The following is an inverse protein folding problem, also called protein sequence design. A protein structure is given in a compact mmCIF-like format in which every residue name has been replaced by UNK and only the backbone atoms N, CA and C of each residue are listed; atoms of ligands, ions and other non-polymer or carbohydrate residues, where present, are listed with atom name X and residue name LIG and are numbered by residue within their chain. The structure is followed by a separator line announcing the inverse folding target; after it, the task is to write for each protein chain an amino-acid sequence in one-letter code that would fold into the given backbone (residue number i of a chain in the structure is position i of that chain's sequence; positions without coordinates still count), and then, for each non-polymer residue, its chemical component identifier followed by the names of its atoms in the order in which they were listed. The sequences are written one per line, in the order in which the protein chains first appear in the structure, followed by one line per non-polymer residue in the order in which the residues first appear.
data_IF_298881926466
#
_entry.id   IF_298881926466
#
_cell.length_a   1.000
_cell.length_b   1.000
_cell.length_c   1.000
_cell.angle_alpha   90.00
_cell.angle_beta   90.00
_cell.angle_gamma   90.00
#
_symmetry.space_group_name_H-M   'P 1'
#
loop_
_entity.id
_entity.type
_entity.pdbx_description
1 polymer ?
#
# COMPACT_ATOMS: atom_id res chain seq x y z
N UNK A 1 -8.52 -5.25 17.97
CA UNK A 1 -8.94 -4.45 16.97
C UNK A 1 -9.48 -4.86 15.20
N UNK A 2 -10.09 -4.54 14.80
CA UNK A 2 -10.37 -5.08 13.71
C UNK A 2 -9.29 -4.64 12.70
N UNK A 3 -8.87 -5.47 11.65
CA UNK A 3 -7.80 -5.53 10.44
C UNK A 3 -8.16 -4.87 9.54
N UNK A 4 -7.73 -3.61 9.05
CA UNK A 4 -8.17 -2.81 8.29
C UNK A 4 -7.33 -3.54 6.75
N UNK A 5 -7.94 -3.64 5.72
CA UNK A 5 -7.27 -4.04 4.56
C UNK A 5 -7.31 -2.81 3.67
N UNK A 6 -6.11 -2.72 3.21
CA UNK A 6 -5.41 -1.48 2.19
C UNK A 6 -5.18 -2.05 0.97
N UNK A 7 -4.98 -3.21 0.39
CA UNK A 7 -4.23 -4.05 -0.58
C UNK A 7 -5.41 -4.30 -1.83
N UNK A 8 -4.86 -4.33 -2.95
CA UNK A 8 -5.53 -4.39 -4.07
C UNK A 8 -6.27 -5.69 -4.02
N UNK A 9 -5.98 -6.56 -3.84
CA UNK A 9 -5.94 -8.11 -4.05
C UNK A 9 -6.39 -8.52 -3.00
N UNK A 10 -6.39 -7.94 -1.72
CA UNK A 10 -6.57 -8.99 -0.08
C UNK A 10 -5.14 -9.96 -0.14
N UNK A 11 -3.88 -8.96 -0.77
CA UNK A 11 -2.54 -10.13 -0.32
C UNK A 11 -2.58 -9.86 1.30
N UNK A 12 -2.46 -8.57 1.30
CA UNK A 12 -2.36 -8.15 3.60
C UNK A 12 -3.41 -8.80 4.16
N UNK A 13 -4.49 -9.46 4.08
CA UNK A 13 -5.50 -10.58 4.71
C UNK A 13 -4.83 -11.68 4.69
N UNK A 14 -4.58 -12.55 3.51
CA UNK A 14 -3.75 -13.92 3.34
C UNK A 14 -2.45 -13.85 4.05
N UNK A 15 -1.57 -12.66 3.78
CA UNK A 15 -0.94 -12.69 4.61
C UNK A 15 -0.62 -12.27 6.34
N UNK A 16 -1.80 -11.73 6.67
CA UNK A 16 -1.88 -11.65 7.86
C UNK A 16 -2.43 -12.65 8.51
N UNK A 17 -3.37 -13.60 7.60
CA UNK A 17 -3.99 -14.73 8.26
C UNK A 17 -2.51 -16.27 8.33
N UNK A 18 -1.36 -15.95 7.79
CA UNK A 18 -0.23 -16.91 7.96
C UNK A 18 1.10 -15.89 9.32
N UNK A 19 0.64 -14.50 9.03
CA UNK A 19 1.83 -14.05 9.99
C UNK A 19 1.05 -12.97 11.03
N UNK A 20 -0.32 -13.63 11.48
CA UNK A 20 -1.02 -12.39 12.89
C UNK A 20 0.13 -12.90 14.47
N UNK A 21 0.56 -14.04 14.44
CA UNK A 21 0.91 -14.25 15.39
C UNK A 21 2.31 -13.80 15.74
N UNK A 22 3.16 -13.26 14.96
CA UNK A 22 4.23 -12.66 14.71
C UNK A 22 4.12 -10.94 15.53
N UNK A 23 5.29 -10.99 16.48
CA UNK A 23 4.95 -9.78 17.36
C UNK A 23 6.17 -9.24 16.63
N UNK A 24 5.66 -7.75 16.08
CA UNK A 24 6.77 -6.47 15.75
C UNK A 24 7.61 -7.39 14.27
N UNK A 25 6.65 -8.00 13.54
CA UNK A 25 7.39 -8.64 12.24
C UNK A 25 7.78 -7.30 10.93
N UNK A 26 8.83 -7.89 9.96
CA UNK A 26 9.54 -6.97 9.25
C UNK A 26 9.17 -7.37 8.04
N UNK A 27 9.03 -6.56 6.98
CA UNK A 27 8.75 -7.06 5.38
C UNK A 27 9.75 -5.83 4.68
N UNK A 28 9.84 -6.20 3.63
CA UNK A 28 10.63 -5.75 2.07
C UNK A 28 9.38 -5.41 1.37
N UNK A 29 9.28 -4.37 1.06
CA UNK A 29 8.55 -4.07 -0.38
C UNK A 29 8.72 -3.45 -1.52
N UNK A 30 8.94 -3.48 -2.32
CA UNK A 30 9.82 -3.43 -3.50
C UNK A 30 9.12 -2.63 -4.45
N UNK A 31 8.95 -1.77 -4.95
CA UNK A 31 8.01 -0.68 -5.46
C UNK A 31 6.90 -0.34 -4.47
N UNK A 32 6.88 0.21 -3.94
CA UNK A 32 5.81 0.42 -2.73
C UNK A 32 5.09 1.35 -2.64
N UNK A 33 5.28 2.28 -3.79
CA UNK A 33 4.01 3.33 -4.51
C UNK A 33 3.43 3.88 -2.96
N UNK A 34 1.90 3.90 -3.15
CA UNK A 34 1.14 4.86 -2.34
C UNK A 34 1.15 4.43 -1.02
N UNK A 35 1.56 5.03 0.11
CA UNK A 35 1.87 4.34 1.67
C UNK A 35 0.53 4.11 2.16
N UNK A 36 -0.60 3.98 1.41
CA UNK A 36 -2.63 4.01 2.11
C UNK A 36 -2.81 3.10 0.73
N UNK A 37 -2.79 3.82 -0.44
CA UNK A 37 -3.92 3.14 -1.73
C UNK A 37 -2.45 1.53 -1.99
N UNK A 38 -3.99 0.72 -2.35
CA UNK A 38 -3.54 -0.07 -2.70
C UNK A 38 -2.18 -0.96 -1.72
N UNK A 39 -2.01 -0.23 -0.69
CA UNK A 39 -0.58 -0.93 -0.42
C UNK A 39 -0.99 -2.33 0.48
N UNK A 40 -0.11 -3.53 0.51
CA UNK A 40 0.07 -4.46 1.13
C UNK A 40 0.19 -4.65 2.38
N UNK A 41 1.63 -3.55 2.81
CA UNK A 41 2.03 -3.05 4.06
C UNK A 41 1.61 -2.59 5.34
N UNK A 42 0.31 -1.64 4.75
CA UNK A 42 0.10 -0.03 5.60
C UNK A 42 -0.13 -0.98 6.67
N UNK A 43 -1.31 -2.12 6.51
CA UNK A 43 -1.85 -2.65 7.65
C UNK A 43 -1.11 -3.74 8.60
N UNK A 44 0.01 -4.12 8.47
CA UNK A 44 0.83 -4.98 8.95
C UNK A 44 1.78 -3.33 10.16
N UNK A 45 2.06 -2.43 9.36
CA UNK A 45 2.69 -0.99 10.23
C UNK A 45 1.83 -0.76 11.14
N UNK A 46 0.42 -0.54 10.63
CA UNK A 46 -0.60 -0.10 11.64
C UNK A 46 -0.50 -0.77 12.96
N UNK A 47 -0.18 -2.53 12.75
CA UNK A 47 -0.33 -3.44 13.85
C UNK A 47 1.26 -3.37 14.09
N UNK A 48 1.72 -2.58 14.43
CA UNK A 48 3.37 -2.11 14.72
C UNK A 48 4.45 -2.70 14.30
N UNK A 49 4.60 -3.45 12.74
CA UNK A 49 5.25 -3.61 12.27
C UNK A 49 5.97 -3.01 11.52
N UNK A 50 7.27 -2.93 11.16
CA UNK A 50 8.31 -2.10 10.42
C UNK A 50 8.91 -2.82 9.03
N UNK A 51 9.45 -2.14 8.55
CA UNK A 51 10.19 -2.45 6.65
C UNK A 51 10.97 -1.33 6.05
N UNK A 52 11.22 -1.97 5.20
CA UNK A 52 11.67 -1.38 3.95
C UNK A 52 10.93 -0.96 3.06
N UNK A 53 10.98 0.16 2.63
CA UNK A 53 10.14 0.56 1.44
C UNK A 53 11.37 1.05 0.08
N UNK A 54 10.54 0.60 -0.65
CA UNK A 54 12.22 0.60 -2.11
C UNK A 54 11.27 1.46 -3.15
N UNK A 55 11.39 2.78 -3.39
CA UNK A 55 10.44 3.24 -4.48
C UNK A 55 10.80 4.44 -4.98
N UNK A 56 11.46 4.67 -6.28
CA UNK A 56 12.18 5.41 -7.10
C UNK A 56 11.51 6.66 -7.58
N UNK A 57 9.88 6.62 -7.26
CA UNK A 57 9.00 8.27 -7.45
C UNK A 57 9.64 9.10 -6.37
N UNK A 58 9.87 10.45 -6.55
CA UNK A 58 9.84 11.12 -5.58
C UNK A 58 8.85 11.44 -4.65
N UNK A 59 7.35 11.98 -5.57
CA UNK A 59 6.21 12.33 -4.44
C UNK A 59 5.93 11.20 -3.29
N UNK A 60 5.94 9.56 -3.97
CA UNK A 60 5.75 8.45 -3.63
C UNK A 60 7.18 8.08 -2.04
N UNK A 61 8.13 8.33 -2.76
CA UNK A 61 8.65 8.46 -1.69
C UNK A 61 8.89 9.13 -0.49
N UNK A 62 8.30 10.56 -0.57
CA UNK A 62 7.79 11.93 -0.16
C UNK A 62 6.64 11.45 0.96
N UNK A 63 5.89 10.87 0.44
CA UNK A 63 4.61 10.35 1.39
C UNK A 63 5.03 8.99 2.26
N UNK A 64 5.55 8.41 1.78
CA UNK A 64 6.30 7.12 2.14
C UNK A 64 7.24 7.71 3.35
N UNK A 65 7.93 8.67 3.10
CA UNK A 65 8.83 9.11 4.46
C UNK A 65 8.26 10.12 5.74
N UNK A 66 6.68 10.56 5.26
CA UNK A 66 5.99 11.22 6.34
C UNK A 66 5.13 10.39 7.06
N UNK A 67 4.75 9.46 5.85
CA UNK A 67 3.57 8.85 6.79
C UNK A 67 3.91 7.21 7.15
N UNK A 68 5.17 6.71 6.93
CA UNK A 68 5.99 5.49 7.31
C UNK A 68 7.13 5.82 8.26
N UNK A 69 7.38 6.80 9.08
CA UNK A 69 8.32 7.16 10.11
C UNK A 69 8.97 6.03 10.64
N UNK A 70 8.37 5.17 10.66
CA UNK A 70 8.93 3.80 11.24
C UNK A 70 9.96 2.67 10.32
N UNK A 71 9.90 2.98 9.11
CA UNK A 71 10.12 1.93 8.14
C UNK A 71 11.30 3.07 7.46
N UNK A 72 12.15 2.02 6.95
CA UNK A 72 12.97 2.77 6.00
C UNK A 72 13.05 2.89 4.75
N UNK A 73 12.98 3.90 4.27
CA UNK A 73 12.19 4.71 3.03
C UNK A 73 13.92 4.59 2.11
N UNK A 74 13.51 4.37 1.16
CA UNK A 74 14.92 4.53 0.05
C UNK A 74 14.54 5.07 -1.65
N UNK A 75 14.97 5.64 -1.84
CA UNK A 75 14.69 6.69 -3.07
C UNK A 75 15.45 5.77 -4.01
N UNK A 76 15.08 4.86 -4.41
CA UNK A 76 15.99 3.75 -6.12
C UNK A 76 14.77 2.81 -6.20
N UNK A 77 15.14 2.37 -7.33
CA UNK A 77 15.27 0.91 -7.56
C UNK A 77 15.72 -0.29 -7.11
N UNK A 78 15.48 -1.47 -7.37
CA UNK A 78 16.20 -2.16 -7.07
C UNK A 78 16.31 -3.23 -8.20
N UNK A 79 17.79 -3.67 -8.38
CA UNK A 79 18.16 -4.32 -9.35
C UNK A 79 18.95 -5.37 -9.34
N UNK A 80 19.92 -6.21 -10.62
CA UNK A 80 20.81 -6.73 -10.29
C UNK A 80 22.45 -6.46 -9.77
N UNK A 81 22.64 -4.93 -10.21
CA UNK A 81 23.56 -4.04 -10.12
C UNK A 81 23.58 -2.53 -9.56
N UNK A 82 24.61 -1.41 -8.75
CA UNK A 82 24.32 -0.33 -8.61
C UNK A 82 24.69 0.66 -9.37
N UNK A 83 23.51 0.28 -10.73
CA UNK A 83 23.76 1.81 -11.73
C UNK A 83 22.45 2.12 -11.75
N UNK A 84 22.85 3.66 -12.80
CA UNK A 84 22.14 4.69 -13.13
C UNK A 84 20.89 4.18 -14.21
N UNK A 85 20.11 3.87 -13.85
CA UNK A 85 19.22 3.34 -14.91
C UNK A 85 17.76 4.80 -15.32
N UNK A 86 17.30 4.47 -16.67
CA UNK A 86 16.66 5.71 -16.77
C UNK A 86 14.92 4.95 -16.72
N UNK A 87 14.23 5.42 -15.93
CA UNK A 87 13.08 5.13 -15.38
C UNK A 87 12.05 6.11 -15.79
N UNK A 88 10.76 5.53 -16.00
CA UNK A 88 9.37 6.01 -16.63
C UNK A 88 8.14 5.99 -15.98
N UNK A 89 8.24 7.44 -15.13
CA UNK A 89 7.77 7.66 -14.04
C UNK A 89 6.33 8.38 -14.93
N UNK A 90 5.16 7.52 -14.01
CA UNK A 90 3.92 7.72 -14.84
C UNK A 90 2.93 8.59 -13.35
N UNK A 91 2.47 9.85 -12.92
CA UNK A 91 2.61 10.87 -11.96
C UNK A 91 0.96 9.88 -11.58
N UNK A 92 0.51 9.43 -10.58
CA UNK A 92 -0.75 9.30 -9.67
C UNK A 92 -1.24 7.93 -10.24
N UNK A 93 -0.22 6.95 -10.63
CA UNK A 93 -0.51 5.79 -10.71
C UNK A 93 0.74 5.02 -10.55
N UNK A 94 0.29 3.79 -10.26
CA UNK A 94 0.96 2.41 -10.06
C UNK A 94 2.08 2.26 -11.44
N UNK A 95 1.69 2.62 -12.52
CA UNK A 95 2.23 2.01 -13.89
C UNK A 95 3.38 2.50 -14.18
N UNK A 96 4.46 3.04 -13.03
CA UNK A 96 5.81 3.63 -13.81
C UNK A 96 6.97 1.84 -13.83
N UNK A 97 8.12 2.21 -14.71
CA UNK A 97 8.58 1.10 -15.20
C UNK A 97 9.75 1.38 -15.48
N UNK A 98 11.01 0.28 -15.57
CA UNK A 98 12.02 0.54 -16.27
C UNK A 98 11.81 -0.31 -17.76
N UNK A 99 10.87 -0.78 -18.12
CA UNK A 99 10.89 -1.68 -19.10
C UNK A 99 10.56 -0.37 -20.47
N UNK A 100 11.52 0.19 -21.29
CA UNK A 100 11.24 0.88 -22.55
C UNK A 100 9.94 0.65 -23.50
N UNK A 101 9.73 -0.95 -23.74
CA UNK A 101 8.80 -0.93 -24.17
C UNK A 101 7.32 -1.25 -23.78
N UNK A 102 6.95 -1.21 -22.44
CA UNK A 102 6.30 -1.12 -21.41
C UNK A 102 6.21 0.71 -21.38
N UNK A 103 6.87 1.78 -21.38
CA UNK A 103 6.58 2.95 -21.41
C UNK A 103 5.94 3.20 -22.85
N UNK A 104 6.84 2.57 -23.68
CA UNK A 104 6.01 3.46 -25.29
C UNK A 104 4.41 2.67 -25.14
N UNK A 105 4.06 1.64 -24.55
CA UNK A 105 2.36 1.30 -24.84
C UNK A 105 1.77 2.01 -23.69
N UNK A 106 2.64 2.77 -22.39
CA UNK A 106 1.62 3.87 -21.40
C UNK A 106 1.56 5.12 -22.42
N UNK A 107 2.62 5.55 -23.24
CA UNK A 107 3.11 6.85 -23.93
C UNK A 107 1.28 6.42 -25.21
N UNK A 108 1.64 5.62 -26.11
CA UNK A 108 0.76 5.12 -26.83
C UNK A 108 -0.69 4.91 -26.51
N UNK A 109 -1.28 4.53 -25.31
CA UNK A 109 -2.44 4.78 -24.36
C UNK A 109 -2.48 6.24 -24.12
N UNK A 110 -1.49 7.17 -24.22
CA UNK A 110 -1.99 8.37 -24.00
C UNK A 110 -1.95 9.35 -22.36
N UNK A 111 -1.02 8.30 -21.74
CA UNK A 111 -0.34 8.62 -20.38
C UNK A 111 0.64 9.59 -20.37
N UNK A 112 0.82 10.42 -19.62
CA UNK A 112 1.84 11.41 -19.29
C UNK A 112 3.03 10.60 -18.44
N UNK A 113 4.03 10.23 -19.63
CA UNK A 113 5.13 9.17 -18.93
C UNK A 113 6.45 10.16 -18.92
N UNK A 114 7.10 10.36 -18.06
CA UNK A 114 8.30 11.67 -18.30
C UNK A 114 9.51 10.47 -17.82
N UNK A 115 10.62 10.54 -18.05
CA UNK A 115 12.16 10.19 -17.99
C UNK A 115 12.66 10.61 -17.11
N UNK A 116 13.26 9.85 -15.90
CA UNK A 116 13.87 10.17 -15.19
C UNK A 116 15.37 9.31 -14.51
N UNK A 117 16.34 9.99 -14.45
CA UNK A 117 17.68 8.71 -14.34
C UNK A 117 17.49 8.74 -12.54
N UNK A 118 17.74 7.54 -12.14
CA UNK A 118 17.73 6.88 -10.92
C UNK A 118 18.33 6.02 -10.48
N UNK A 119 19.21 6.05 -9.09
CA UNK A 119 19.97 5.12 -9.10
C UNK A 119 19.11 3.46 -8.49
N UNK A 120 19.44 2.49 -9.12
CA UNK A 120 19.89 1.45 -8.50
C UNK A 120 20.29 0.76 -7.56
N UNK A 121 20.22 -0.29 -7.05
CA UNK A 121 20.56 -1.21 -5.68
C UNK A 121 20.18 -2.42 -5.68
N UNK A 122 21.36 -3.38 -5.05
CA UNK A 122 20.80 -5.00 -4.89
C UNK A 122 19.95 -5.06 -3.69
N UNK A 123 19.18 -5.49 -3.93
CA UNK A 123 18.14 -6.58 -2.75
C UNK A 123 19.33 -6.85 -1.24
N UNK A 124 20.27 -7.38 -2.02
CA UNK A 124 21.18 -7.61 -1.21
C UNK A 124 22.01 -6.87 -0.18
N UNK A 125 22.64 -5.47 -0.84
CA UNK A 125 23.02 -4.42 -0.26
C UNK A 125 22.32 -3.76 0.14
N UNK A 126 20.78 -3.57 0.10
CA UNK A 126 19.88 -3.04 0.82
C UNK A 126 19.90 -3.80 2.72
N UNK A 127 19.34 -5.16 1.99
CA UNK A 127 19.22 -5.98 3.45
C UNK A 127 20.49 -6.09 4.01
N UNK A 128 22.11 -6.27 3.55
CA UNK A 128 22.93 -5.76 4.23
C UNK A 128 23.14 -4.44 5.08
N UNK A 129 22.44 -3.76 4.73
CA UNK A 129 22.44 -2.55 4.96
C UNK A 129 21.43 -2.56 6.56
N UNK A 130 20.57 -2.94 6.28
CA UNK A 130 18.80 -2.48 6.84
C UNK A 130 18.52 -3.78 7.33
N UNK A 131 19.10 -4.77 7.19
CA UNK A 131 18.18 -6.12 8.17
C UNK A 131 18.40 -6.97 8.45
N UNK A 132 20.24 -6.92 9.08
CA UNK A 132 21.35 -7.58 9.19
C UNK A 132 20.34 -8.54 10.84
N UNK A 133 20.11 -9.15 11.23
CA UNK A 133 19.89 -9.88 11.93
C UNK A 133 18.75 -10.35 12.37
N UNK A 134 18.12 -9.67 11.05
CA UNK A 134 15.89 -9.89 11.65
C UNK A 134 15.55 -10.73 10.04
N UNK A 135 14.84 -11.44 10.94
CA UNK A 135 14.04 -12.19 10.36
C UNK A 135 12.98 -11.33 9.43
N UNK A 136 12.76 -11.67 8.23
CA UNK A 136 12.07 -10.88 6.76
C UNK A 136 11.12 -11.98 6.77
N UNK A 137 9.88 -11.43 6.87
CA UNK A 137 8.36 -12.37 7.31
C UNK A 137 8.25 -12.13 6.10
N UNK A 138 8.31 -10.81 4.94
CA UNK A 138 7.89 -11.38 3.69
C UNK A 138 8.84 -9.95 2.38
N UNK A 139 8.49 -10.62 1.28
CA UNK A 139 8.97 -10.05 0.64
C UNK A 139 8.10 -9.83 -0.58
N UNK A 140 7.78 -8.07 -0.47
CA UNK A 140 6.51 -7.94 -2.07
C UNK A 140 7.51 -7.24 -2.87
N UNK A 141 7.29 -7.95 -4.33
CA UNK A 141 8.02 -7.21 -5.44
C UNK A 141 6.68 -7.07 -6.77
N UNK A 142 6.74 -6.04 -7.11
CA UNK A 142 6.04 -5.33 -8.07
C UNK A 142 6.38 -3.91 -8.64
N UNK A 143 7.38 -4.07 -10.04
CA UNK A 143 8.08 -3.23 -10.45
C UNK A 143 7.83 -3.76 -11.91
N UNK A 144 6.49 -3.42 -12.52
CA UNK A 144 6.08 -3.86 -13.47
C UNK A 144 6.81 -3.78 -14.76
N UNK A 145 7.44 -5.02 -14.62
CA UNK A 145 8.21 -5.98 -15.70
C UNK A 145 9.52 -5.78 -15.16
N UNK A 146 10.29 -5.47 -14.09
CA UNK A 146 11.84 -5.67 -13.79
C UNK A 146 12.09 -6.69 -12.77
N UNK A 147 11.10 -7.86 -12.78
CA UNK A 147 10.88 -8.70 -11.08
C UNK A 147 12.21 -9.37 -11.54
N UNK A 148 12.49 -10.06 -12.64
CA UNK A 148 13.84 -10.96 -13.30
C UNK A 148 15.09 -10.43 -12.37
N UNK A 149 15.18 -8.85 -13.15
CA UNK A 149 16.46 -7.85 -12.15
C UNK A 149 16.38 -7.70 -10.83
N UNK A 150 15.15 -7.87 -10.27
CA UNK A 150 14.89 -7.51 -8.91
C UNK A 150 15.56 -8.37 -8.12
N UNK A 151 15.17 -9.61 -8.62
CA UNK A 151 15.31 -11.29 -8.05
C UNK A 151 16.74 -11.47 -8.40
N UNK A 152 17.71 -11.38 -9.90
CA UNK A 152 18.83 -11.43 -9.96
C UNK A 152 19.85 -10.45 -8.80
N UNK A 153 19.31 -9.60 -8.53
CA UNK A 153 19.88 -8.63 -6.96
C UNK A 153 19.97 -9.25 -5.53
N UNK A 154 19.31 -10.51 -5.62
CA UNK A 154 18.77 -10.87 -4.18
C UNK A 154 19.65 -12.22 -3.45
N UNK A 155 20.24 -12.12 -2.63
CA UNK A 155 20.88 -13.50 -2.15
C UNK A 155 20.22 -14.55 -0.78
N UNK A 156 19.41 -15.18 -1.63
CA UNK A 156 18.80 -16.13 -1.01
C UNK A 156 19.37 -16.88 0.02
N UNK A 157 19.89 -17.23 -0.19
CA UNK A 157 21.07 -17.95 0.67
C UNK A 157 21.25 -17.32 1.98
N UNK A 158 21.60 -15.91 1.79
CA UNK A 158 21.95 -15.29 3.07
C UNK A 158 20.69 -14.69 3.67
N UNK A 159 19.57 -14.25 2.95
CA UNK A 159 18.82 -12.94 2.76
C UNK A 159 17.24 -13.92 2.77
N UNK A 160 16.55 -14.42 3.82
CA UNK A 160 15.70 -15.47 3.57
C UNK A 160 14.25 -15.16 4.00
N UNK A 161 13.45 -14.37 2.94
CA UNK A 161 12.10 -14.23 3.68
C UNK A 161 10.91 -15.52 3.50
N UNK A 162 10.37 -15.54 4.41
CA UNK A 162 9.57 -16.68 4.59
C UNK A 162 8.34 -16.74 3.52
N UNK A 163 7.75 -15.23 2.97
CA UNK A 163 6.47 -15.16 2.25
C UNK A 163 7.85 -14.46 1.00
N UNK A 164 7.55 -15.09 -0.39
CA UNK A 164 7.52 -14.05 -1.42
C UNK A 164 6.42 -14.26 -2.17
N UNK A 165 6.31 -12.45 -2.45
CA UNK A 165 4.90 -12.21 -3.24
C UNK A 165 5.50 -11.53 -4.56
N UNK A 166 5.10 -12.01 -5.62
CA UNK A 166 5.77 -11.38 -7.11
C UNK A 166 4.22 -10.89 -8.08
N UNK A 167 3.84 -9.95 -8.37
CA UNK A 167 3.26 -9.10 -9.50
C UNK A 167 3.94 -10.15 -10.50
N UNK A 168 2.59 -11.17 -11.26
CA UNK A 168 2.96 -11.64 -12.56
C UNK A 168 1.70 -11.47 -13.21
N UNK A 169 1.16 -10.47 -13.71
CA UNK A 169 -0.18 -10.37 -13.96
C UNK A 169 -0.22 -11.07 -15.28
N UNK A 170 -1.52 -11.98 -15.66
CA UNK A 170 -1.74 -12.55 -16.97
C UNK A 170 -0.62 -13.68 -17.32
N UNK A 171 0.49 -13.41 -17.44
CA UNK A 171 1.26 -14.47 -17.77
C UNK A 171 2.10 -15.50 -16.37
N UNK A 172 1.96 -16.71 -16.31
CA UNK A 172 2.21 -17.51 -15.49
C UNK A 172 3.68 -18.39 -16.01
N UNK A 173 4.43 -18.30 -17.08
CA UNK A 173 5.02 -19.14 -17.45
C UNK A 173 6.85 -17.80 -17.44
N UNK A 174 6.82 -17.48 -15.87
CA UNK A 174 7.98 -16.88 -16.18
C UNK A 174 9.44 -17.29 -16.30
N UNK A 175 10.19 -16.74 -16.84
CA UNK A 175 11.22 -17.47 -17.22
C UNK A 175 12.75 -17.44 -15.71
N UNK A 176 12.48 -16.56 -14.83
CA UNK A 176 12.81 -16.05 -13.87
C UNK A 176 12.24 -16.75 -12.60
N UNK A 177 11.23 -17.40 -12.66
CA UNK A 177 10.40 -18.01 -11.86
C UNK A 177 11.31 -19.43 -10.68
N UNK A 178 12.51 -19.94 -11.98
CA UNK A 178 13.45 -20.94 -11.56
C UNK A 178 14.40 -20.27 -10.43
N UNK A 179 15.04 -18.85 -10.52
CA UNK A 179 15.89 -17.99 -9.39
C UNK A 179 14.94 -18.13 -8.22
N UNK A 180 13.53 -18.44 -8.11
CA UNK A 180 13.11 -18.50 -6.85
C UNK A 180 12.90 -20.03 -6.23
N UNK A 181 12.50 -20.78 -7.50
CA UNK A 181 12.35 -22.47 -6.92
C UNK A 181 13.57 -23.05 -6.65
N UNK A 182 14.70 -22.20 -7.53
CA UNK A 182 16.10 -23.31 -6.98
C UNK A 182 16.85 -23.02 -6.26
N UNK A 183 16.38 -21.59 -5.18
CA UNK A 183 16.73 -20.95 -3.74
C UNK A 183 15.62 -22.09 -2.71
N UNK A 184 14.90 -22.84 -3.34
CA UNK A 184 14.20 -23.47 -1.99
C UNK A 184 13.14 -22.93 -1.69
N UNK A 185 12.61 -22.40 -2.78
CA UNK A 185 11.14 -21.31 -2.15
C UNK A 185 10.08 -22.72 -3.13
N UNK A 186 8.73 -22.86 -2.68
CA UNK A 186 7.67 -23.24 -2.78
C UNK A 186 6.67 -22.46 -3.75
N UNK A 187 6.02 -22.38 -5.24
CA UNK A 187 4.87 -21.62 -5.43
C UNK A 187 3.93 -22.38 -4.79
N UNK A 188 2.99 -21.40 -3.79
CA UNK A 188 1.60 -22.03 -3.26
C UNK A 188 0.45 -21.49 -3.40
N UNK A 189 0.22 -20.39 -4.45
CA UNK A 189 -0.86 -19.68 -4.87
C UNK A 189 -0.70 -18.85 -5.84
N UNK A 190 -1.71 -18.76 -6.68
CA UNK A 190 -1.93 -17.44 -7.58
C UNK A 190 -2.61 -16.95 -7.49
N UNK A 191 -3.07 -15.68 -7.23
CA UNK A 191 -4.77 -15.30 -6.91
C UNK A 191 -5.19 -14.05 -8.26
N UNK A 192 -4.29 -14.18 -8.82
CA UNK A 192 -5.03 -13.89 -10.68
C UNK A 192 -3.86 -12.80 -10.61
N UNK A 193 -3.22 -12.28 -9.96
CA UNK A 193 -2.45 -11.12 -9.92
C UNK A 193 -0.91 -11.16 -9.42
N UNK A 194 -1.17 -11.88 -8.48
CA UNK A 194 0.52 -12.21 -7.73
C UNK A 194 0.59 -13.79 -7.30
N UNK A 195 2.01 -14.20 -7.90
CA UNK A 195 2.25 -15.54 -7.29
C UNK A 195 2.73 -15.42 -5.99
N UNK A 196 2.27 -16.33 -4.98
CA UNK A 196 3.01 -16.64 -3.62
C UNK A 196 3.71 -17.79 -3.67
N UNK A 197 5.39 -17.33 -2.83
CA UNK A 197 6.18 -18.37 -2.64
C UNK A 197 6.24 -18.72 -1.04
N UNK A 198 6.70 -19.98 -0.66
CA UNK A 198 6.93 -20.00 0.44
C UNK A 198 8.80 -20.81 0.63
N UNK A 199 9.26 -20.11 1.59
CA UNK A 199 10.87 -20.71 1.80
C UNK A 199 10.35 -22.44 2.22
N UNK A 200 11.13 -23.32 1.98
CA UNK A 200 10.94 -24.63 2.15
C UNK A 200 10.91 -24.94 3.76
N UNK A 201 11.52 -24.10 4.45
CA UNK A 201 11.45 -24.08 6.23
C UNK A 201 9.99 -23.48 6.73
N UNK A 202 9.40 -22.58 6.16
CA UNK A 202 7.92 -22.39 6.47
C UNK A 202 6.61 -22.70 5.68
N UNK A 203 6.95 -24.07 4.90
CA UNK A 203 6.10 -24.66 4.69
C UNK A 203 5.10 -24.89 5.27
N UNK A 204 4.96 -24.96 6.84
CA UNK A 204 4.02 -24.83 7.78
C UNK A 204 2.94 -23.80 7.89
N UNK A 205 3.31 -23.05 6.71
CA UNK A 205 1.80 -21.64 6.86
C UNK A 205 1.66 -21.72 5.89
N UNK A 206 1.69 -22.88 4.65
CA UNK A 206 0.55 -22.92 3.24
C UNK A 206 -0.40 -23.07 3.78
N UNK A 207 -0.83 -23.90 5.01
CA UNK A 207 -2.54 -24.02 5.07
C UNK A 207 -3.41 -22.73 5.24
N UNK A 208 -2.64 -21.60 5.39
CA UNK A 208 -3.68 -19.92 5.48
C UNK A 208 -3.48 -19.42 3.85
N UNK A 209 -3.19 -20.46 3.16
CA UNK A 209 -3.40 -19.84 1.42
C UNK A 209 -3.97 -20.90 0.69
N UNK A 210 -4.46 -21.88 1.33
CA UNK A 210 -5.27 -23.05 0.63
C UNK A 210 -7.03 -22.66 0.71
N UNK A 211 -7.08 -21.22 0.90
CA UNK A 211 -8.80 -20.72 0.68
C UNK A 211 -8.79 -18.95 0.90
N UNK A 212 -9.47 -18.62 0.00
CA UNK A 212 -9.64 -17.19 -0.29
C UNK A 212 -9.86 -16.43 1.13
N UNK A 213 -9.81 -15.31 1.37
CA UNK A 213 -10.32 -14.37 2.42
C UNK A 213 -11.72 -14.27 2.19
N UNK A 214 -12.21 -14.43 3.41
CA UNK A 214 -13.58 -14.67 3.73
C UNK A 214 -14.10 -13.63 5.08
N UNK A 215 -15.34 -14.16 5.39
CA UNK A 215 -15.86 -13.12 5.95
C UNK A 215 -15.48 -14.13 7.54
N UNK A 216 -14.34 -15.41 8.15
CA UNK A 216 -13.91 -15.84 8.95
C UNK A 216 -12.76 -15.53 8.90
N UNK A 217 -12.37 -13.87 8.00
CA UNK A 217 -10.93 -13.39 8.62
C UNK A 217 -11.25 -12.07 9.17
N UNK A 218 -12.57 -11.95 9.80
CA UNK A 218 -12.73 -10.47 10.49
C UNK A 218 -12.16 -9.17 9.93
N UNK A 219 -11.66 -8.76 8.56
CA UNK A 219 -11.30 -7.94 7.86
C UNK A 219 -12.63 -6.60 7.51
N UNK A 220 -12.55 -5.16 7.59
CA UNK A 220 -12.69 -4.43 7.03
C UNK A 220 -11.92 -3.83 5.92
N UNK A 221 -12.50 -3.38 4.95
CA UNK A 221 -11.67 -2.61 3.86
C UNK A 221 -11.60 -0.86 4.52
N UNK A 222 -10.24 -0.54 3.95
CA UNK A 222 -10.27 1.26 4.29
C UNK A 222 -11.09 1.76 3.59
N UNK A 223 -11.36 2.94 3.78
CA UNK A 223 -12.43 4.07 3.28
C UNK A 223 -12.06 4.28 1.60
N UNK A 224 -12.89 3.80 0.98
CA UNK A 224 -12.81 4.23 -0.87
C UNK A 224 -12.07 2.88 -1.33
N UNK A 225 -11.91 1.80 -0.53
CA UNK A 225 -11.17 1.10 -1.25
C UNK A 225 -12.15 0.32 -2.69
N UNK A 226 -11.70 -0.11 -3.44
CA UNK A 226 -12.60 -0.64 -4.76
C UNK A 226 -13.76 -1.71 -4.57
N UNK A 227 -13.02 -2.37 -3.80
CA UNK A 227 -14.49 -3.44 -3.08
C UNK A 227 -15.21 -2.82 -2.61
N UNK A 228 -15.42 -2.14 -1.39
CA UNK A 228 -16.43 -1.50 -0.99
C UNK A 228 -17.48 -0.76 -1.52
N UNK A 229 -18.41 -1.44 -0.63
CA UNK A 229 -19.74 -0.42 -1.41
C UNK A 229 -19.57 0.91 -1.73
N UNK A 230 -19.75 1.84 -2.43
CA UNK A 230 -19.68 3.00 -2.81
C UNK A 230 -20.14 4.03 -1.83
N UNK A 231 -19.51 4.47 -1.16
CA UNK A 231 -19.43 5.61 -0.31
C UNK A 231 -20.14 7.46 -0.56
N UNK A 232 -19.78 6.99 -1.94
CA UNK A 232 -20.19 8.62 -2.38
C UNK A 232 -21.45 9.15 -2.33
N UNK A 233 -22.46 8.11 -2.02
CA UNK A 233 -23.68 8.58 -1.76
C UNK A 233 -24.27 8.52 -0.61
N UNK A 234 -23.47 8.66 0.58
CA UNK A 234 -23.33 8.29 2.14
C UNK A 234 -22.57 9.91 2.74
N UNK A 235 -21.55 10.01 1.33
CA UNK A 235 -20.40 11.74 1.56
C UNK A 235 -21.54 12.69 0.98
N UNK A 236 -22.20 12.47 -0.25
CA UNK A 236 -23.01 13.36 -0.47
C UNK A 236 -23.90 13.81 0.00
N UNK A 237 -24.48 13.03 0.66
CA UNK A 237 -26.15 13.15 1.74
C UNK A 237 -25.49 14.04 2.82
N UNK A 238 -24.37 13.84 3.13
CA UNK A 238 -23.26 14.03 4.76
C UNK A 238 -22.99 15.78 4.32
N UNK A 239 -22.60 15.97 3.66
CA UNK A 239 -21.80 16.88 2.80
C UNK A 239 -23.46 17.79 2.66
N UNK A 240 -24.79 17.58 2.63
CA UNK A 240 -25.61 18.59 2.24
C UNK A 240 -26.41 18.61 3.57
N UNK A 241 -26.13 17.76 4.32
CA UNK A 241 -26.62 18.04 5.63
C UNK A 241 -25.72 18.73 6.48
N UNK A 242 -24.32 18.50 6.45
CA UNK A 242 -23.64 19.67 6.79
C UNK A 242 -23.92 20.83 6.15
N UNK A 243 -24.33 21.25 5.19
CA UNK A 243 -24.60 22.69 4.41
C UNK A 243 -25.86 23.20 4.90
N UNK A 244 -27.09 21.88 5.38
CA UNK A 244 -27.94 22.65 5.60
C UNK A 244 -27.74 23.14 7.04
N UNK A 245 -27.19 22.36 7.90
CA UNK A 245 -26.53 22.78 9.41
C UNK A 245 -26.24 23.83 9.55
N UNK A 246 -25.37 24.41 8.50
CA UNK A 246 -24.19 25.77 8.52
C UNK A 246 -25.51 26.48 7.94
N UNK A 247 -26.24 26.51 7.19
CA UNK A 247 -27.68 27.61 7.04
C UNK A 247 -28.45 27.75 7.94
N UNK A 248 -29.14 26.70 8.72
CA UNK A 248 -29.81 26.91 9.80
C UNK A 248 -28.99 27.46 10.89
N UNK A 249 -28.24 27.22 11.53
CA UNK A 249 -27.09 27.79 12.04
C UNK A 249 -26.63 29.57 12.09
N UNK A 250 -26.82 30.06 10.74
CA UNK A 250 -26.88 31.13 9.81
C UNK A 250 -27.75 32.09 10.01
N UNK A 251 -29.05 31.22 9.83
CA UNK A 251 -30.44 31.66 10.15
C UNK A 251 -30.68 32.05 11.32
N UNK A 252 -30.56 31.18 12.23
CA UNK A 252 -30.50 31.17 13.97
C UNK A 252 -30.01 32.61 14.45
N UNK A 253 -28.52 32.83 14.16
CA UNK A 253 -27.87 34.39 14.46
C UNK A 253 -28.26 34.76 14.00
N UNK A 254 -28.73 34.96 12.90
CA UNK A 254 -29.18 36.15 12.44
C UNK A 254 -30.81 36.93 12.85
N UNK A 255 -31.53 35.71 13.49
CA UNK A 255 -32.66 36.08 13.68
C UNK A 255 -32.43 36.26 14.85
N UNK A 256 -31.70 35.71 16.12
CA UNK A 256 -31.29 36.08 17.57
C UNK A 256 -30.47 37.70 17.43
N UNK A 257 -29.41 37.98 16.19
CA UNK A 257 -29.43 39.62 16.56
C UNK A 257 -30.11 40.42 15.66
N UNK A 258 -31.48 40.11 15.22
CA UNK A 258 -32.94 41.20 14.92
C UNK A 258 -32.97 41.82 15.63
N UNK A 259 -33.37 42.97 15.31
CA UNK A 259 -33.49 44.22 16.34
C UNK A 259 -35.15 43.49 17.10
N UNK A 260 -35.75 42.85 16.36
CA UNK A 260 -37.51 42.16 16.91
C UNK A 260 -37.01 41.48 17.71
N UNK A 261 -36.21 40.34 17.89
CA UNK A 261 -35.97 39.56 19.04
C UNK A 261 -34.92 40.08 20.26
N UNK A 262 -34.19 41.29 20.08
CA UNK A 262 -33.42 42.12 20.81
C UNK A 262 -34.55 42.74 21.72
N UNK A 263 -36.05 43.46 21.37
CA UNK A 263 -36.79 44.04 21.06
C UNK A 263 -37.97 43.39 22.38
N UNK A 264 -37.90 41.76 21.68
CA UNK A 264 -38.95 40.95 22.73
C UNK A 264 -38.06 40.38 24.28
N UNK A 265 -36.52 40.58 23.76
CA UNK A 265 -36.16 40.06 24.94
C UNK A 265 -35.86 40.92 26.25
N UNK A 266 -35.65 42.65 25.82
CA UNK A 266 -35.95 43.01 26.52
C UNK A 266 -36.94 43.31 27.24
N UNK A 267 -38.49 43.09 26.63
CA UNK A 267 -39.33 43.16 26.80
C UNK A 267 -39.70 41.86 27.76
N UNK A 268 -39.39 40.94 27.54
CA UNK A 268 -39.16 39.84 28.64
C UNK A 268 -38.84 39.94 29.82
N UNK A 269 -37.53 40.86 30.05
CA UNK A 269 -36.94 40.84 30.93
C UNK A 269 -36.79 41.73 31.89
N UNK A 270 -38.00 42.80 31.41
CA UNK A 270 -38.61 44.02 32.07
C UNK A 270 -39.52 43.31 33.10
N UNK A 271 -40.57 42.35 32.22
CA UNK A 271 -42.16 41.78 32.76
C UNK A 271 -41.24 40.30 33.78
N UNK A 272 -40.68 39.95 33.90
CA UNK A 272 -39.91 39.21 34.87
C UNK A 272 -39.45 39.42 36.27
N UNK A 273 -39.14 40.81 36.05
CA UNK A 273 -38.72 42.17 37.33
C UNK A 273 -39.95 42.84 37.48
N UNK A 274 -40.93 43.12 37.24
CA UNK A 274 -41.97 43.56 37.98
C UNK A 274 -42.40 42.45 38.69
#
# INVERSE_FOLDING_TARGET
MTFISYAQNFEDIRLWRALKTVENGFYIDVGANDPTHDSVTKAFYDNGWTGINVEPMPNYFEALSQQRPKDINLQCAAGESADELTFYGIAGTGLSTLDPAMAKLHRDAGMDVRNQTIKSRTLASICEQHAQGRAIHFLKIDVEGHEETVLRGMDFSQWRPWVILIETPWARDQAWETLVTDAGYHSILFDGINTYYLAEEHLNLKPAFDIPPCNLDEFQFCKGHKFSHPVSDAEHQLAAALQRAEQAEAQLRAMQNSRTWQAIQKLKKTLLRA
#
